data_IF_853467232090
#
_entry.id   IF_853467232090
#
_cell.length_a   1.000
_cell.length_b   1.000
_cell.length_c   1.000
_cell.angle_alpha   90.00
_cell.angle_beta   90.00
_cell.angle_gamma   90.00
#
_symmetry.space_group_name_H-M   'P 1'
#
loop_
_entity.id
_entity.type
_entity.pdbx_description
1 polymer ?
#
# COMPACT_ATOMS: atom_id res chain seq x y z
N UNK A 1 7.27 -8.12 -8.98
CA UNK A 1 6.32 -8.40 -7.87
C UNK A 1 6.87 -7.59 -6.67
N UNK A 2 6.35 -7.40 -5.77
CA UNK A 2 6.56 -6.74 -4.37
C UNK A 2 5.18 -6.91 -3.73
N UNK A 3 5.32 -6.99 -2.00
CA UNK A 3 4.85 -7.17 -1.02
C UNK A 3 4.08 -5.47 -0.79
N UNK A 4 2.42 -5.72 -0.05
CA UNK A 4 1.95 -5.21 0.87
C UNK A 4 1.50 -5.86 2.19
N UNK A 5 2.16 -5.38 2.91
CA UNK A 5 0.98 -5.74 4.23
C UNK A 5 0.44 -4.72 4.60
N UNK A 6 -1.18 -5.29 5.11
CA UNK A 6 -2.31 -4.40 5.40
C UNK A 6 -3.19 -5.21 6.55
N UNK A 7 -4.13 -4.35 7.41
CA UNK A 7 -5.18 -5.06 7.86
C UNK A 7 -6.26 -6.16 7.34
N UNK A 8 -6.48 -7.34 7.92
CA UNK A 8 -7.68 -7.95 7.44
C UNK A 8 -8.75 -7.50 7.10
N UNK A 9 -8.96 -6.17 7.76
CA UNK A 9 -10.02 -5.75 8.06
C UNK A 9 -10.43 -4.51 6.09
N UNK A 10 -9.11 -4.67 5.51
CA UNK A 10 -8.84 -4.18 4.01
C UNK A 10 -8.95 -5.03 2.96
N UNK A 11 -9.00 -6.03 3.21
CA UNK A 11 -8.59 -7.42 1.74
C UNK A 11 -9.81 -7.41 1.11
N UNK A 12 -10.61 -7.52 1.70
CA UNK A 12 -11.95 -7.50 0.64
C UNK A 12 -12.26 -6.35 -0.43
N UNK A 13 -12.14 -5.09 0.24
CA UNK A 13 -11.66 -4.17 0.05
C UNK A 13 -10.79 -3.84 -1.69
N UNK A 14 -9.73 -3.96 -0.97
CA UNK A 14 -8.46 -4.27 -1.75
C UNK A 14 -8.75 -5.11 -2.92
N UNK A 15 -9.23 -6.45 -2.84
CA UNK A 15 -9.93 -7.44 -4.29
C UNK A 15 -10.47 -6.82 -5.26
N UNK A 16 -11.33 -6.20 -4.66
CA UNK A 16 -12.66 -5.64 -5.22
C UNK A 16 -12.82 -4.41 -5.95
N UNK A 17 -11.90 -3.38 -5.10
CA UNK A 17 -11.32 -2.19 -5.87
C UNK A 17 -10.33 -1.54 -5.54
N UNK A 18 -9.09 -2.40 -5.82
CA UNK A 18 -7.36 -2.51 -5.87
C UNK A 18 -7.00 -1.27 -4.74
N UNK A 19 -5.99 -0.85 -4.66
CA UNK A 19 -5.53 -0.11 -3.52
C UNK A 19 -6.05 1.45 -3.57
N UNK A 20 -6.32 1.47 -2.48
CA UNK A 20 -6.65 3.00 -2.53
C UNK A 20 -5.61 3.73 -1.32
N UNK A 21 -4.87 4.42 -1.13
CA UNK A 21 -4.03 5.04 0.26
C UNK A 21 -4.96 6.06 0.64
N UNK A 22 -6.08 6.40 -0.36
CA UNK A 22 -7.11 7.73 1.21
C UNK A 22 -7.66 6.88 2.13
N UNK A 23 -8.16 5.64 1.60
CA UNK A 23 -8.90 5.16 2.49
C UNK A 23 -7.58 3.77 3.06
N UNK A 24 -7.03 3.23 3.11
CA UNK A 24 -6.38 2.04 3.95
C UNK A 24 -5.22 2.47 5.26
N UNK A 25 -5.52 3.99 4.65
CA UNK A 25 -4.27 4.98 5.66
C UNK A 25 -2.89 5.46 5.07
N UNK A 26 -2.50 5.86 5.67
CA UNK A 26 -0.82 6.77 5.19
C UNK A 26 -0.40 6.15 6.18
N UNK A 27 0.02 5.66 6.64
CA UNK A 27 1.16 5.37 7.45
C UNK A 27 3.09 5.70 7.57
N UNK A 28 3.22 6.89 7.78
CA UNK A 28 4.22 7.37 7.42
C UNK A 28 4.53 7.60 5.73
N UNK A 29 4.19 8.34 5.61
CA UNK A 29 4.34 9.13 4.09
C UNK A 29 5.88 9.66 4.07
N UNK A 30 6.46 8.97 4.36
CA UNK A 30 7.93 9.38 3.73
C UNK A 30 8.20 10.17 2.50
N UNK A 31 7.65 8.92 1.66
CA UNK A 31 8.36 8.88 0.19
C UNK A 31 7.03 9.55 -0.51
N UNK A 32 5.80 9.80 0.29
CA UNK A 32 5.32 10.42 -0.82
C UNK A 32 3.35 9.98 -0.43
N UNK A 33 2.52 10.42 -1.47
CA UNK A 33 1.31 10.02 -0.49
C UNK A 33 0.71 9.32 -1.74
N UNK A 34 1.03 7.80 -1.16
CA UNK A 34 0.17 7.06 -2.25
C UNK A 34 0.19 5.62 -1.84
N UNK A 35 0.57 4.58 -2.22
CA UNK A 35 0.19 3.45 -1.76
C UNK A 35 1.84 2.76 -1.59
N UNK A 36 2.18 2.30 -0.58
CA UNK A 36 3.72 1.76 -0.32
C UNK A 36 4.01 0.50 -0.67
N UNK A 37 4.62 -0.48 -1.12
CA UNK A 37 5.02 -1.76 -1.44
C UNK A 37 6.71 -2.10 -0.77
N UNK A 38 6.91 -3.19 -0.24
CA UNK A 38 8.08 -3.02 0.11
C UNK A 38 8.68 -4.48 -0.86
N UNK A 39 10.07 -4.71 -1.29
CA UNK A 39 10.69 -5.79 -2.09
C UNK A 39 10.79 -6.97 -0.38
N UNK A 40 11.08 -6.84 0.46
CA UNK A 40 11.22 -7.51 1.30
C UNK A 40 9.77 -8.11 2.10
N UNK A 41 9.16 -9.18 2.30
CA UNK A 41 8.54 -9.75 2.93
C UNK A 41 8.20 -9.62 4.33
N UNK A 42 9.44 -9.63 5.31
CA UNK A 42 9.61 -9.16 6.39
C UNK A 42 9.94 -7.74 7.02
N UNK A 43 9.53 -6.94 5.74
CA UNK A 43 9.24 -5.78 5.98
C UNK A 43 7.65 -4.89 5.62
N UNK A 44 7.28 -5.73 5.01
CA UNK A 44 5.56 -5.74 5.01
C UNK A 44 5.02 -6.38 5.86
N UNK A 45 5.25 -6.98 6.76
CA UNK A 45 5.35 -8.17 7.78
C UNK A 45 4.39 -7.53 8.84
N UNK A 46 5.58 -5.82 9.14
CA UNK A 46 5.39 -5.01 10.23
C UNK A 46 3.84 -4.09 9.78
N UNK A 47 3.22 -4.38 9.13
CA UNK A 47 2.23 -3.70 8.74
C UNK A 47 1.15 -4.75 8.93
N UNK A 48 1.28 -5.50 8.70
CA UNK A 48 0.04 -6.81 8.93
C UNK A 48 -0.64 -6.55 10.37
N UNK A 49 -1.66 -5.93 10.47
CA UNK A 49 -2.33 -5.99 11.84
C UNK A 49 -3.26 -7.36 12.32
N UNK A 50 -3.17 -7.30 13.76
CA UNK A 50 -4.47 -8.10 14.15
C UNK A 50 -5.58 -7.44 14.18
N UNK A 51 -7.05 -7.84 14.11
CA UNK A 51 -8.39 -7.42 13.77
C UNK A 51 -8.53 -6.72 15.46
N UNK A 52 -8.11 -7.42 16.37
CA UNK A 52 -8.30 -7.25 17.80
C UNK A 52 -8.50 -5.77 18.39
N UNK A 53 -8.30 -5.53 17.83
CA UNK A 53 -7.47 -3.57 18.26
C UNK A 53 -8.02 -2.73 17.32
N UNK A 54 -9.09 -2.50 16.16
CA UNK A 54 -9.84 -1.66 15.71
C UNK A 54 -11.28 -1.83 15.05
N UNK A 55 -11.60 -1.70 16.53
CA UNK A 55 -13.27 -1.75 16.14
C UNK A 55 -13.94 -0.50 15.46
N UNK A 56 -13.03 0.27 15.77
CA UNK A 56 -13.50 1.85 15.48
C UNK A 56 -12.95 2.59 14.04
N UNK A 57 -12.78 1.85 13.45
CA UNK A 57 -12.22 2.35 11.71
C UNK A 57 -13.11 2.73 10.89
N UNK A 58 -14.31 1.30 10.98
CA UNK A 58 -15.30 1.51 9.95
C UNK A 58 -16.40 2.38 10.68
N UNK A 59 -16.86 2.73 11.58
CA UNK A 59 -17.75 3.56 11.84
C UNK A 59 -17.47 5.18 11.28
N UNK A 60 -16.00 5.49 10.87
CA UNK A 60 -15.54 6.54 10.44
C UNK A 60 -15.77 6.23 8.78
N UNK A 61 -15.70 5.60 8.21
CA UNK A 61 -16.41 5.43 6.75
C UNK A 61 -17.94 4.91 6.39
N UNK A 62 -18.92 4.98 7.41
CA UNK A 62 -20.28 4.72 7.10
C UNK A 62 -20.54 3.39 6.95
N UNK A 63 -19.46 2.33 7.11
CA UNK A 63 -19.59 0.80 7.10
C UNK A 63 -19.63 -0.52 8.54
N UNK A 64 -20.47 -0.83 8.43
CA UNK A 64 -20.91 -1.41 9.32
C UNK A 64 -20.11 -3.29 9.41
N UNK A 65 -19.08 -3.22 9.75
CA UNK A 65 -18.53 -4.86 9.94
C UNK A 65 -19.75 -5.93 9.86
N UNK A 66 -19.91 -6.70 9.51
CA UNK A 66 -20.32 -7.91 9.81
C UNK A 66 -19.60 -9.07 11.21
N UNK A 67 -19.69 -9.01 11.78
CA UNK A 67 -18.87 -9.66 13.16
C UNK A 67 -18.96 -10.99 12.94
N UNK A 68 -18.62 -11.36 11.44
CA UNK A 68 -18.15 -12.71 10.88
C UNK A 68 -16.71 -12.56 11.04
N UNK A 69 -15.66 -11.47 11.07
CA UNK A 69 -14.38 -11.31 11.04
C UNK A 69 -13.75 -11.34 12.19
N UNK A 70 -14.35 -11.70 13.22
CA UNK A 70 -13.89 -10.88 14.57
C UNK A 70 -12.89 -11.88 15.42
N UNK A 71 -12.22 -12.91 14.48
CA UNK A 71 -11.04 -13.89 14.96
C UNK A 71 -10.01 -14.39 14.37
N UNK A 72 -9.72 -13.42 13.96
CA UNK A 72 -8.78 -13.96 12.48
C UNK A 72 -7.48 -13.99 13.73
N UNK A 73 -6.76 -14.89 14.06
CA UNK A 73 -5.46 -15.17 14.09
C UNK A 73 -4.48 -15.42 13.65
N UNK A 74 -4.41 -14.78 12.81
CA UNK A 74 -3.34 -14.65 11.21
C UNK A 74 -2.99 -13.16 10.68
N UNK A 75 -2.29 -12.91 10.06
CA UNK A 75 -1.46 -11.75 9.36
C UNK A 75 -2.01 -12.10 7.72
N UNK A 76 -2.45 -11.01 7.11
CA UNK A 76 -2.74 -10.96 5.68
C UNK A 76 -1.86 -9.93 5.00
N UNK A 77 -0.80 -10.40 3.65
CA UNK A 77 -0.31 -9.94 2.87
C UNK A 77 -0.34 -9.51 1.72
N UNK A 78 -0.27 -8.64 1.31
CA UNK A 78 -0.59 -8.99 -0.75
C UNK A 78 0.90 -9.02 -1.45
N UNK A 79 1.35 -10.13 -2.21
CA UNK A 79 1.96 -9.95 -3.35
C UNK A 79 1.26 -9.52 -4.32
N UNK A 80 2.28 -8.31 -4.70
CA UNK A 80 1.20 -7.58 -5.93
C UNK A 80 2.26 -7.31 -7.44
N UNK A 81 1.69 -7.30 -8.58
CA UNK A 81 1.82 -6.89 -9.56
C UNK A 81 2.05 -5.38 -9.83
N UNK A 82 3.23 -4.16 -9.81
CA UNK A 82 3.71 -3.18 -9.79
C UNK A 82 4.22 -2.78 -10.96
N UNK A 83 3.25 -2.12 -11.40
CA UNK A 83 4.13 -1.19 -13.01
C UNK A 83 4.89 -0.53 -11.98
N UNK A 84 5.88 -0.27 -11.81
CA UNK A 84 7.07 0.73 -10.83
C UNK A 84 7.54 1.83 -11.72
N UNK A 85 8.24 1.44 -12.94
CA UNK A 85 8.26 2.23 -14.53
C UNK A 85 9.96 3.18 -13.82
N UNK A 86 9.66 4.06 -14.39
CA UNK A 86 11.03 4.83 -14.21
C UNK A 86 11.00 5.40 -13.01
N UNK A 87 11.88 5.41 -11.46
CA UNK A 87 11.87 5.93 -10.19
C UNK A 87 12.37 6.73 -9.97
N UNK A 88 12.27 7.74 -8.60
CA UNK A 88 13.30 8.56 -8.31
C UNK A 88 13.08 8.48 -7.01
N UNK A 89 14.34 9.03 -5.90
CA UNK A 89 13.89 9.95 -4.63
C UNK A 89 12.44 10.23 -4.39
N UNK A 90 12.24 9.26 -2.91
CA UNK A 90 10.34 10.37 -2.98
C UNK A 90 11.02 11.11 -1.79
N UNK A 91 9.45 12.24 -1.33
CA UNK A 91 9.47 13.31 -0.71
C UNK A 91 8.00 13.18 -0.03
N UNK A 92 8.07 13.30 1.23
CA UNK A 92 6.89 13.26 1.80
C UNK A 92 5.72 14.41 1.16
N UNK A 93 5.96 14.95 0.69
CA UNK A 93 5.14 16.50 -0.24
C UNK A 93 4.98 15.96 -1.51
N UNK A 94 5.17 14.33 -1.68
CA UNK A 94 4.53 14.35 -3.42
C UNK A 94 3.54 13.71 -3.08
N UNK A 95 1.97 13.97 -3.75
CA UNK A 95 1.13 13.60 -4.20
C UNK A 95 0.99 12.78 -5.54
N UNK A 96 1.90 13.19 -6.21
CA UNK A 96 2.23 12.30 -7.20
C UNK A 96 3.88 12.05 -7.62
N UNK A 97 4.27 11.44 -8.67
CA UNK A 97 5.89 11.38 -9.07
C UNK A 97 6.16 12.47 -9.68
N UNK A 98 7.91 12.94 -9.14
CA UNK A 98 8.16 14.23 -9.84
C UNK A 98 8.36 14.62 -11.08
N UNK A 99 8.48 15.36 -12.03
CA UNK A 99 9.13 15.66 -13.57
C UNK A 99 10.40 15.03 -13.26
N UNK A 100 10.26 14.93 -14.58
CA UNK A 100 11.57 14.42 -14.96
C UNK A 100 12.95 15.37 -15.70
N UNK A 101 12.19 16.18 -16.09
CA UNK A 101 13.03 17.71 -16.86
C UNK A 101 11.84 19.06 -16.57
N UNK A 102 11.68 19.00 -15.49
CA UNK A 102 10.88 20.33 -14.86
C UNK A 102 9.14 20.15 -15.69
N UNK A 103 8.80 19.56 -16.74
CA UNK A 103 7.62 20.12 -17.01
C UNK A 103 6.29 19.26 -16.57
N UNK A 104 5.21 19.30 -17.19
CA UNK A 104 3.93 19.04 -15.96
C UNK A 104 3.65 17.59 -17.46
N UNK A 105 4.30 17.10 -17.62
CA UNK A 105 3.89 15.41 -18.42
C UNK A 105 4.90 14.72 -18.82
N UNK A 106 6.30 15.03 -18.27
CA UNK A 106 6.88 14.21 -18.32
C UNK A 106 7.86 13.41 -16.77
N UNK A 107 6.67 12.54 -16.12
CA UNK A 107 6.91 12.44 -14.84
C UNK A 107 7.81 11.02 -15.29
N UNK A 108 8.26 10.97 -13.92
CA UNK A 108 8.56 9.82 -12.96
C UNK A 108 6.96 8.67 -12.98
N UNK A 109 7.40 7.43 -13.08
CA UNK A 109 5.74 6.31 -12.82
C UNK A 109 6.27 6.46 -11.26
N UNK A 110 7.41 6.23 -9.98
CA UNK A 110 6.65 5.62 -9.16
C UNK A 110 8.03 6.71 -8.32
N UNK A 111 8.34 6.41 -6.78
CA UNK A 111 9.31 7.07 -5.93
C UNK A 111 9.64 6.14 -4.67
N UNK A 112 11.01 5.50 -4.81
CA UNK A 112 11.55 5.02 -4.05
C UNK A 112 12.14 5.60 -2.65
N UNK A 113 12.91 5.27 -1.95
CA UNK A 113 13.37 5.09 -1.07
C UNK A 113 14.82 5.31 -1.03
N UNK A 114 15.30 5.01 -2.07
CA UNK A 114 16.91 4.90 -2.16
C UNK A 114 16.72 4.22 -3.84
N UNK A 115 17.52 4.92 -4.78
CA UNK A 115 18.27 4.96 -6.16
C UNK A 115 18.62 3.82 -6.58
N UNK A 116 19.69 3.64 -5.54
CA UNK A 116 20.67 2.83 -5.72
C UNK A 116 20.36 1.12 -5.31
N UNK A 117 19.79 0.71 -4.79
CA UNK A 117 18.90 -0.06 -3.76
C UNK A 117 18.11 -0.02 -3.30
N UNK A 118 16.75 0.14 -4.07
CA UNK A 118 15.32 0.13 -3.36
C UNK A 118 14.66 -0.62 -2.55
N UNK A 119 14.43 -0.32 -1.65
CA UNK A 119 13.57 -1.05 -0.87
C UNK A 119 11.91 -1.06 -0.73
N UNK A 120 11.92 0.38 -0.69
CA UNK A 120 10.22 0.66 -0.28
C UNK A 120 10.36 1.25 -1.62
N UNK A 121 9.05 0.99 -2.19
CA UNK A 121 7.99 1.79 -3.39
C UNK A 121 6.84 2.28 -2.91
N UNK A 122 6.71 3.61 -3.43
CA UNK A 122 5.64 4.58 -2.88
C UNK A 122 4.74 4.49 -5.01
N UNK A 123 3.72 4.05 -5.03
CA UNK A 123 2.87 3.90 -6.65
C UNK A 123 1.95 5.33 -6.00
N UNK A 124 1.12 5.96 -6.99
CA UNK A 124 0.44 7.44 -7.20
C UNK A 124 -0.96 6.72 -7.51
N UNK A 125 -0.87 5.98 -8.51
CA UNK A 125 -2.12 5.22 -9.75
C UNK A 125 -2.09 3.96 -9.01
N UNK A 126 -3.36 3.82 -8.36
CA UNK A 126 -4.24 2.01 -8.19
C UNK A 126 -4.00 1.32 -9.82
N UNK A 127 -4.03 2.11 -10.64
CA UNK A 127 -4.24 0.95 -12.43
C UNK A 127 -2.79 0.58 -12.32
N UNK A 128 -1.80 1.19 -12.02
CA UNK A 128 -0.55 0.59 -11.83
C UNK A 128 -0.41 -0.07 -11.11
N UNK A 129 -1.10 -0.92 -10.11
CA UNK A 129 -0.94 -1.77 -9.51
C UNK A 129 -2.00 -3.17 -9.92
N UNK A 130 -1.43 -4.73 -9.31
CA UNK A 130 -2.40 -5.57 -9.78
C UNK A 130 -2.43 -6.36 -8.33
N UNK A 131 -3.24 -6.27 -7.19
CA UNK A 131 -3.16 -7.53 -6.36
C UNK A 131 -3.55 -8.76 -6.53
N UNK A 132 -2.22 -9.52 -6.87
CA UNK A 132 -1.93 -11.13 -7.79
C UNK A 132 -2.31 -12.24 -6.48
N UNK A 133 -1.79 -12.24 -5.36
CA UNK A 133 -2.33 -13.14 -4.62
C UNK A 133 -1.93 -12.72 -2.97
N UNK A 134 -2.78 -12.85 -2.26
CA UNK A 134 -2.47 -12.62 -0.65
C UNK A 134 -2.42 -14.00 -0.23
N UNK A 135 -1.40 -13.65 0.69
CA UNK A 135 -0.62 -14.37 1.77
C UNK A 135 -1.11 -13.93 3.29
N UNK A 136 -1.89 -15.59 3.55
CA UNK A 136 -2.22 -15.55 5.06
C UNK A 136 -1.21 -16.44 5.62
N UNK A 137 -0.72 -15.86 6.91
CA UNK A 137 1.01 -16.57 7.70
C UNK A 137 0.48 -15.96 9.49
N UNK A 138 0.80 -16.59 10.27
CA UNK A 138 1.13 -16.49 11.60
C UNK A 138 2.53 -16.03 12.22
#
# INVERSE_FOLDING_TARGET
MLFHGTSSEFVEAICIHNFDWRINGIHGALFGKGTYFARDAAYSSRFCKDDIKHGNTFQIHGVSLQQRHLFRTYKSMFLARVLIGDYINGDSKYMRPPSKDGSYVNLYDSCVDDTWNPKIFVVFDANQIYPEYLIDFH
#
